data_IF_706960560576
#
_entry.id   IF_706960560576
#
_cell.length_a   1.000
_cell.length_b   1.000
_cell.length_c   1.000
_cell.angle_alpha   90.00
_cell.angle_beta   90.00
_cell.angle_gamma   90.00
#
_symmetry.space_group_name_H-M   'P 1'
#
loop_
_entity.id
_entity.type
_entity.pdbx_description
1 polymer ?
#
# COMPACT_ATOMS: atom_id res chain seq x y z
N UNK A 1 -62.31 -58.09 -15.05
CA UNK A 1 -61.43 -57.77 -14.28
C UNK A 1 -60.34 -57.01 -14.29
N UNK A 2 -60.27 -55.80 -14.77
CA UNK A 2 -58.82 -55.29 -15.38
C UNK A 2 -58.57 -53.67 -14.55
N UNK A 3 -57.63 -53.66 -14.45
CA UNK A 3 -56.94 -52.90 -12.81
C UNK A 3 -56.54 -51.48 -13.58
N UNK A 4 -56.81 -50.49 -13.83
CA UNK A 4 -56.62 -48.83 -14.09
C UNK A 4 -56.11 -48.40 -12.77
N UNK A 5 -54.99 -48.08 -12.86
CA UNK A 5 -54.13 -47.26 -11.66
C UNK A 5 -54.17 -45.50 -11.26
N UNK A 6 -54.99 -44.86 -11.42
CA UNK A 6 -54.27 -43.42 -11.08
C UNK A 6 -52.92 -43.16 -10.39
N UNK A 7 -51.67 -42.43 -11.13
CA UNK A 7 -51.10 -41.71 -10.62
C UNK A 7 -51.49 -40.77 -9.83
N UNK A 8 -51.10 -40.26 -8.49
CA UNK A 8 -51.41 -39.04 -8.04
C UNK A 8 -50.17 -38.46 -8.01
N UNK A 9 -49.83 -37.08 -8.69
CA UNK A 9 -48.52 -36.35 -8.36
C UNK A 9 -48.90 -35.39 -7.32
N UNK A 10 -48.37 -35.60 -6.17
CA UNK A 10 -48.03 -34.67 -5.55
C UNK A 10 -46.98 -33.76 -5.64
N UNK A 11 -47.15 -32.33 -6.25
CA UNK A 11 -46.48 -31.54 -5.90
C UNK A 11 -45.74 -31.02 -4.46
N UNK A 12 -44.69 -31.03 -4.14
CA UNK A 12 -43.78 -30.61 -3.24
C UNK A 12 -43.99 -29.19 -3.83
N UNK A 13 -44.68 -28.23 -3.30
CA UNK A 13 -43.64 -27.01 -2.84
C UNK A 13 -42.85 -26.04 -2.22
N UNK A 14 -41.52 -26.77 -2.48
CA UNK A 14 -40.07 -26.39 -1.88
C UNK A 14 -40.32 -25.32 -1.22
N UNK A 15 -40.69 -24.35 -0.23
CA UNK A 15 -40.67 -23.24 0.35
C UNK A 15 -38.93 -22.79 1.01
N UNK A 16 -38.66 -22.05 0.03
CA UNK A 16 -37.71 -21.71 0.17
C UNK A 16 -37.12 -20.66 1.45
N UNK A 17 -36.33 -21.08 2.62
CA UNK A 17 -36.27 -19.87 3.72
C UNK A 17 -35.14 -19.02 3.13
N UNK A 18 -35.53 -18.12 2.78
CA UNK A 18 -34.69 -16.86 2.84
C UNK A 18 -34.38 -16.80 4.02
N UNK A 19 -32.60 -17.32 4.38
CA UNK A 19 -31.97 -17.00 5.10
C UNK A 19 -31.19 -15.73 5.05
N UNK A 20 -32.05 -14.57 5.58
CA UNK A 20 -31.60 -13.06 5.89
C UNK A 20 -30.32 -13.42 6.44
N UNK A 21 -29.40 -13.12 5.76
CA UNK A 21 -27.75 -12.72 6.05
C UNK A 21 -28.15 -11.27 6.48
N UNK A 22 -28.42 -11.50 8.91
CA UNK A 22 -27.52 -10.23 9.21
C UNK A 22 -26.48 -9.67 8.15
N UNK A 23 -26.83 -8.22 7.67
CA UNK A 23 -25.84 -7.84 7.01
C UNK A 23 -24.98 -7.34 8.89
N UNK A 24 -23.74 -7.57 9.28
CA UNK A 24 -23.24 -7.44 10.34
C UNK A 24 -23.05 -5.82 9.88
N UNK A 25 -23.58 -5.19 10.30
CA UNK A 25 -23.02 -3.18 10.08
C UNK A 25 -21.64 -3.25 10.49
N UNK A 26 -20.79 -2.72 9.52
CA UNK A 26 -19.55 -2.47 9.92
C UNK A 26 -19.82 -1.27 11.01
N UNK A 27 -19.72 -1.50 11.59
CA UNK A 27 -19.28 -0.17 12.82
C UNK A 27 -17.72 0.45 12.33
N UNK A 28 -18.73 1.70 11.52
CA UNK A 28 -17.32 2.63 11.22
C UNK A 28 -16.15 2.87 11.97
N UNK A 29 -14.90 2.95 11.62
CA UNK A 29 -13.92 3.06 12.42
C UNK A 29 -14.03 4.65 12.20
N UNK A 30 -13.19 5.08 13.65
CA UNK A 30 -13.30 6.86 13.51
C UNK A 30 -11.56 6.75 13.00
N UNK A 31 -10.91 7.79 12.00
CA UNK A 31 -9.95 7.76 11.29
C UNK A 31 -9.42 9.61 11.54
N UNK A 32 -8.32 9.84 11.28
CA UNK A 32 -7.39 10.83 11.27
C UNK A 32 -6.65 11.05 10.21
N UNK A 33 -5.82 11.83 9.45
CA UNK A 33 -5.27 12.14 8.90
C UNK A 33 -3.77 12.54 9.28
N UNK A 34 -2.77 11.76 9.60
CA UNK A 34 -1.66 11.81 9.71
C UNK A 34 -1.14 13.85 9.26
N UNK A 35 -1.46 13.90 8.13
CA UNK A 35 -0.50 15.14 7.33
C UNK A 35 -1.92 16.34 6.81
N UNK A 36 -1.46 17.11 6.36
CA UNK A 36 -2.52 18.23 5.99
C UNK A 36 -3.21 17.40 4.60
N UNK A 37 -4.29 17.34 4.65
CA UNK A 37 -4.79 16.78 3.46
C UNK A 37 -5.31 17.21 1.45
N UNK A 38 -4.63 18.58 1.74
CA UNK A 38 -5.29 19.60 0.94
C UNK A 38 -3.42 20.71 0.27
N UNK A 39 -2.81 19.86 0.11
CA UNK A 39 -1.32 20.31 -0.76
C UNK A 39 -1.25 21.16 -1.55
N UNK A 40 -0.57 22.56 -1.28
CA UNK A 40 -0.52 23.31 -2.73
C UNK A 40 -0.12 22.80 -3.84
N UNK A 41 -0.24 23.37 -4.74
CA UNK A 41 0.28 23.05 -5.82
C UNK A 41 1.77 22.89 -5.66
N UNK A 42 2.67 21.61 -6.33
CA UNK A 42 4.07 22.09 -6.35
C UNK A 42 4.34 21.15 -5.05
N UNK A 43 3.40 20.92 -3.79
CA UNK A 43 3.53 20.09 -2.72
C UNK A 43 2.76 18.75 -2.82
N UNK A 44 3.21 17.77 -2.06
CA UNK A 44 2.50 16.57 -1.54
C UNK A 44 2.08 16.68 -0.25
N UNK A 45 0.98 16.02 0.03
CA UNK A 45 1.05 15.24 1.93
C UNK A 45 1.33 13.46 1.86
N UNK A 46 1.68 13.47 3.05
CA UNK A 46 1.26 12.24 3.60
C UNK A 46 -0.20 11.30 3.76
N UNK A 47 -0.52 10.22 2.92
CA UNK A 47 -1.39 9.72 3.02
C UNK A 47 -1.77 8.67 4.30
N UNK A 48 -1.09 8.86 5.06
CA UNK A 48 -0.93 7.73 6.16
C UNK A 48 -2.97 8.09 7.40
N UNK A 49 -3.44 7.10 7.51
CA UNK A 49 -4.65 7.00 7.91
C UNK A 49 -4.69 6.53 9.92
N UNK A 50 -4.57 7.50 10.64
CA UNK A 50 -4.47 6.67 11.80
C UNK A 50 -5.86 6.01 12.42
N UNK A 51 -6.08 5.72 12.72
CA UNK A 51 -7.34 5.14 13.95
C UNK A 51 -7.69 5.93 15.30
N UNK A 52 -8.58 6.40 15.65
CA UNK A 52 -8.22 7.20 16.94
C UNK A 52 -9.70 6.16 17.79
N UNK A 53 -10.65 5.31 17.33
CA UNK A 53 -11.36 4.72 18.06
C UNK A 53 -10.45 3.93 19.29
N UNK A 54 -11.24 3.73 20.40
CA UNK A 54 -11.08 2.81 21.53
C UNK A 54 -10.19 1.54 21.19
N UNK A 55 -11.07 0.82 20.44
CA UNK A 55 -10.28 -0.58 19.55
C UNK A 55 -9.18 -0.26 19.46
N UNK A 56 -8.72 0.42 18.67
CA UNK A 56 -7.27 0.68 17.94
C UNK A 56 -6.30 0.99 19.15
N UNK A 57 -6.88 1.29 20.08
CA UNK A 57 -5.87 1.42 21.18
C UNK A 57 -5.97 0.37 22.33
N UNK A 58 -6.84 -0.59 22.53
CA UNK A 58 -6.84 -1.67 22.98
C UNK A 58 -5.63 -2.18 23.09
N UNK A 59 -4.64 -2.07 24.17
CA UNK A 59 -2.96 -2.71 24.22
C UNK A 59 -3.21 -3.90 24.91
N UNK A 60 -2.23 -5.06 24.06
CA UNK A 60 -1.92 -5.59 25.41
C UNK A 60 0.28 -5.96 24.61
N UNK A 61 1.30 -5.62 25.35
CA UNK A 61 2.41 -5.43 24.77
C UNK A 61 2.87 -6.24 23.84
N UNK A 62 2.40 -7.71 24.09
CA UNK A 62 2.58 -9.18 23.82
C UNK A 62 1.60 -9.48 22.46
N UNK A 63 0.55 -8.69 21.69
CA UNK A 63 -0.40 -8.66 21.01
C UNK A 63 -0.90 -6.94 20.58
N UNK A 64 -0.36 -6.23 20.10
CA UNK A 64 -0.70 -5.04 19.14
C UNK A 64 -1.88 -5.23 18.82
N UNK A 65 -2.80 -4.41 18.24
CA UNK A 65 -4.08 -4.33 17.28
C UNK A 65 -3.51 -4.04 16.55
N UNK A 66 -4.17 -4.49 15.60
CA UNK A 66 -3.94 -4.51 14.05
C UNK A 66 -3.49 -5.78 13.28
N UNK A 67 -3.25 -5.49 11.82
CA UNK A 67 -2.61 -6.75 11.64
C UNK A 67 -0.74 -6.91 11.52
N UNK A 68 -0.15 -8.07 12.10
CA UNK A 68 1.35 -8.13 12.36
C UNK A 68 2.44 -8.59 11.26
N UNK A 69 3.88 -8.53 10.96
CA UNK A 69 4.27 -8.80 10.44
C UNK A 69 3.98 -10.70 9.49
N UNK A 70 3.49 -11.79 10.69
CA UNK A 70 2.76 -12.61 10.07
C UNK A 70 1.56 -12.63 9.55
N UNK A 71 0.69 -11.40 10.08
CA UNK A 71 -0.45 -12.02 8.85
C UNK A 71 -0.13 -11.06 7.30
N UNK A 72 1.04 -10.56 7.23
CA UNK A 72 1.07 -9.62 5.83
C UNK A 72 1.39 -10.50 5.19
N UNK A 73 2.87 -11.57 5.81
CA UNK A 73 3.79 -12.63 5.07
C UNK A 73 2.71 -13.58 4.63
N UNK A 74 1.59 -14.06 5.74
CA UNK A 74 0.40 -15.24 5.34
C UNK A 74 -0.76 -14.58 4.29
N UNK A 75 -1.04 -13.36 4.30
CA UNK A 75 -1.88 -13.05 3.48
C UNK A 75 -1.20 -12.77 2.06
N UNK A 76 -0.04 -12.68 1.74
CA UNK A 76 0.72 -12.55 0.43
C UNK A 76 1.44 -13.55 0.10
N UNK A 77 1.32 -14.69 0.62
CA UNK A 77 2.92 -15.81 0.51
C UNK A 77 3.87 -15.62 0.51
N UNK A 78 4.12 -14.43 0.92
CA UNK A 78 5.58 -13.95 1.13
C UNK A 78 6.61 -15.01 1.45
N UNK A 79 7.62 -15.18 1.18
CA UNK A 79 9.11 -15.96 1.73
C UNK A 79 9.42 -15.04 2.79
N UNK A 80 9.42 -16.17 4.39
CA UNK A 80 9.57 -15.40 5.63
C UNK A 80 11.65 -15.23 5.39
N UNK A 81 12.29 -15.90 4.63
CA UNK A 81 13.42 -15.70 4.15
C UNK A 81 13.70 -14.64 2.36
N UNK A 82 14.04 -14.20 2.45
CA UNK A 82 14.86 -13.05 1.01
C UNK A 82 15.25 -11.70 1.49
N UNK A 83 15.75 -11.24 0.23
CA UNK A 83 16.00 -9.78 0.40
C UNK A 83 17.07 -9.23 0.97
N UNK A 84 17.91 -10.48 1.49
CA UNK A 84 19.09 -10.00 2.13
C UNK A 84 20.01 -9.06 0.95
N UNK A 85 20.72 -8.28 1.36
CA UNK A 85 21.69 -7.34 0.40
C UNK A 85 20.40 -6.72 -0.48
N UNK A 86 19.37 -6.34 -0.38
CA UNK A 86 18.33 -5.37 -0.81
C UNK A 86 18.58 -4.43 0.10
N UNK A 87 18.12 -3.05 -0.47
CA UNK A 87 17.76 -1.76 0.68
C UNK A 87 16.39 -1.38 -0.26
N UNK A 88 15.71 -1.20 0.91
CA UNK A 88 14.21 -0.66 0.84
C UNK A 88 14.38 0.92 1.06
N UNK A 89 14.38 1.62 0.12
CA UNK A 89 14.17 2.87 1.21
C UNK A 89 12.83 3.57 1.35
N UNK A 90 12.56 4.89 2.01
CA UNK A 90 11.26 5.42 2.17
C UNK A 90 12.12 7.00 1.97
N UNK A 91 11.30 7.39 1.67
CA UNK A 91 11.26 9.20 0.93
C UNK A 91 9.99 9.85 1.26
N UNK A 92 10.10 10.61 2.80
CA UNK A 92 9.26 11.52 3.62
C UNK A 92 10.06 12.76 3.52
N UNK A 93 9.05 13.70 3.85
CA UNK A 93 9.08 15.19 4.31
C UNK A 93 9.68 14.94 5.84
N UNK A 94 10.44 15.97 6.25
CA UNK A 94 10.75 16.18 7.69
C UNK A 94 11.27 15.48 8.33
N UNK A 95 11.42 15.35 9.64
CA UNK A 95 12.51 14.30 10.67
C UNK A 95 11.77 13.60 11.17
N UNK A 96 11.72 12.43 11.53
CA UNK A 96 11.15 11.71 12.76
C UNK A 96 12.72 11.27 13.46
N UNK A 97 12.82 11.93 14.57
CA UNK A 97 13.98 11.98 16.00
C UNK A 97 14.21 10.52 16.61
N UNK A 98 12.65 9.99 16.36
CA UNK A 98 12.10 8.59 17.28
C UNK A 98 12.60 7.19 16.29
N UNK A 99 12.62 7.61 14.66
CA UNK A 99 12.38 6.17 13.45
C UNK A 99 13.28 5.38 14.02
N UNK A 100 14.52 5.14 14.77
CA UNK A 100 15.52 3.91 14.81
C UNK A 100 15.30 3.15 16.14
N UNK A 101 14.76 4.50 17.26
CA UNK A 101 13.99 3.48 18.42
C UNK A 101 12.85 2.87 18.30
N UNK A 102 11.89 3.87 17.52
CA UNK A 102 10.47 2.75 17.51
C UNK A 102 10.51 1.65 16.50
N UNK A 103 12.16 1.83 15.75
CA UNK A 103 11.59 0.45 14.63
C UNK A 103 12.03 -0.51 15.63
N UNK A 104 13.01 -0.33 16.60
CA UNK A 104 13.83 -0.99 17.38
C UNK A 104 13.01 -1.68 18.40
N UNK A 105 11.54 -1.16 18.92
CA UNK A 105 10.72 -1.55 19.79
C UNK A 105 9.29 -2.25 18.72
N UNK A 106 9.67 -2.18 17.34
CA UNK A 106 8.46 -2.69 16.52
C UNK A 106 8.86 -4.08 16.36
N UNK A 107 10.31 -4.15 16.01
CA UNK A 107 11.26 -5.42 15.17
C UNK A 107 10.86 -6.58 16.89
N UNK A 108 11.63 -5.71 18.25
CA UNK A 108 11.74 -6.29 19.27
C UNK A 108 10.24 -7.31 19.46
N UNK A 109 9.50 -5.54 19.84
CA UNK A 109 7.78 -6.99 19.87
C UNK A 109 7.46 -8.12 18.93
N UNK A 110 7.97 -8.28 17.91
CA UNK A 110 7.76 -9.24 16.73
C UNK A 110 8.54 -10.15 16.33
N UNK A 111 9.62 -10.25 17.26
CA UNK A 111 10.76 -10.80 17.30
C UNK A 111 11.44 -10.79 15.97
N UNK A 112 11.26 -10.10 15.35
CA UNK A 112 12.12 -9.45 14.09
C UNK A 112 14.07 -9.39 14.43
N UNK A 113 14.78 -9.62 13.46
CA UNK A 113 15.66 -9.41 13.51
C UNK A 113 16.41 -7.89 14.22
N UNK A 114 17.43 -7.27 14.52
CA UNK A 114 17.37 -6.19 15.20
C UNK A 114 18.00 -4.98 13.82
N UNK A 115 17.57 -4.34 13.37
CA UNK A 115 17.43 -3.13 12.50
C UNK A 115 18.19 -1.79 12.73
N UNK A 116 19.65 -1.71 13.39
CA UNK A 116 20.03 -0.26 13.40
C UNK A 116 21.07 0.25 12.85
N UNK A 117 21.58 2.00 12.77
CA UNK A 117 22.47 2.02 12.85
C UNK A 117 23.92 1.46 12.88
N UNK A 118 24.20 1.23 14.40
CA UNK A 118 25.31 0.10 14.84
C UNK A 118 25.63 -1.21 13.99
N UNK A 119 24.57 -1.63 13.33
CA UNK A 119 25.03 -2.73 12.75
C UNK A 119 24.39 -3.35 10.90
N UNK A 120 24.42 -1.56 10.18
CA UNK A 120 24.67 -1.43 9.31
C UNK A 120 23.19 -1.63 8.66
N UNK A 121 22.04 -2.29 8.89
CA UNK A 121 20.76 -2.16 8.74
C UNK A 121 19.67 -1.40 8.55
N UNK A 122 19.78 -0.15 9.32
CA UNK A 122 19.16 0.78 9.14
C UNK A 122 20.28 2.06 8.86
N UNK A 123 19.67 2.88 7.69
CA UNK A 123 20.65 3.99 7.50
C UNK A 123 19.45 5.69 7.98
N UNK A 124 19.72 6.16 8.08
CA UNK A 124 19.02 7.72 8.15
C UNK A 124 19.47 8.68 7.55
N UNK A 125 19.31 9.78 6.67
CA UNK A 125 19.79 10.67 5.93
C UNK A 125 18.91 11.95 5.76
N UNK A 126 19.53 12.98 5.34
CA UNK A 126 18.62 14.04 4.61
C UNK A 126 18.34 13.76 3.26
N UNK A 127 17.88 14.70 2.40
CA UNK A 127 17.61 14.79 0.82
C UNK A 127 18.71 14.93 0.03
N UNK A 128 20.14 14.93 0.71
CA UNK A 128 21.44 15.11 0.23
C UNK A 128 22.16 13.90 0.18
N UNK A 129 21.75 13.51 1.22
CA UNK A 129 22.76 12.32 1.60
C UNK A 129 23.59 12.46 3.43
N UNK A 130 23.21 13.42 3.93
CA UNK A 130 24.00 14.11 4.77
C UNK A 130 23.02 14.03 6.11
N UNK A 131 23.40 13.78 6.90
CA UNK A 131 22.97 13.84 8.57
C UNK A 131 22.68 14.78 9.14
N UNK A 132 22.78 16.32 8.37
CA UNK A 132 21.76 17.34 8.66
C UNK A 132 20.37 17.10 8.86
N UNK A 133 19.37 16.47 9.80
CA UNK A 133 18.11 16.33 9.20
C UNK A 133 17.39 17.49 9.37
N UNK A 134 16.14 17.57 8.60
CA UNK A 134 15.11 18.73 8.53
C UNK A 134 14.64 19.14 10.18
N UNK A 135 13.73 19.81 10.07
CA UNK A 135 12.95 20.30 11.23
C UNK A 135 11.68 18.33 11.80
N UNK A 136 11.76 18.28 12.91
CA UNK A 136 10.94 17.53 13.16
C UNK A 136 9.38 18.08 12.95
N UNK A 137 8.54 17.02 12.38
CA UNK A 137 7.34 17.33 12.84
C UNK A 137 6.42 15.98 12.90
N UNK A 138 5.73 16.14 13.90
CA UNK A 138 4.31 14.64 14.49
C UNK A 138 3.58 14.21 13.09
N UNK A 139 3.30 14.93 12.05
CA UNK A 139 2.35 13.96 10.82
C UNK A 139 3.23 13.48 10.48
N UNK A 140 4.12 13.82 9.88
CA UNK A 140 5.13 13.25 8.89
C UNK A 140 6.08 11.77 9.93
N UNK A 141 6.33 12.43 10.92
CA UNK A 141 6.54 11.14 11.95
C UNK A 141 6.28 9.83 12.09
N UNK A 142 4.63 10.03 12.08
CA UNK A 142 3.82 8.64 11.78
C UNK A 142 3.68 7.72 10.56
N UNK A 143 3.75 8.84 9.46
CA UNK A 143 4.03 8.48 8.47
C UNK A 143 5.40 7.54 8.04
N UNK A 144 6.62 8.06 8.82
CA UNK A 144 7.85 7.33 8.69
C UNK A 144 7.84 6.52 9.20
N UNK A 145 7.01 6.73 10.59
CA UNK A 145 6.81 5.04 11.66
C UNK A 145 6.33 3.86 11.07
N UNK A 146 5.02 4.39 9.97
CA UNK A 146 4.34 3.44 9.34
C UNK A 146 5.01 2.65 8.03
N UNK A 147 5.84 3.49 7.52
CA UNK A 147 6.63 2.77 6.06
C UNK A 147 7.61 2.15 6.74
N UNK A 148 8.65 3.08 7.63
CA UNK A 148 9.36 1.80 8.36
C UNK A 148 9.09 0.49 9.09
N UNK A 149 7.68 0.10 9.60
CA UNK A 149 7.43 -0.77 10.47
C UNK A 149 6.72 -1.73 9.28
N UNK A 150 6.11 -1.32 8.28
CA UNK A 150 5.88 -1.86 6.58
C UNK A 150 7.12 -2.86 6.05
N UNK A 151 8.10 -2.32 6.02
CA UNK A 151 9.02 -2.70 5.29
C UNK A 151 9.86 -3.70 5.83
N UNK A 152 10.07 -3.30 7.29
CA UNK A 152 10.11 -4.46 8.41
C UNK A 152 9.57 -5.38 8.78
N UNK A 153 8.66 -5.39 8.48
CA UNK A 153 7.01 -6.56 8.33
C UNK A 153 7.43 -7.42 7.30
N UNK A 154 7.38 -6.81 6.34
CA UNK A 154 7.59 -7.75 4.96
C UNK A 154 8.91 -8.41 4.50
N UNK A 155 9.93 -7.55 4.73
CA UNK A 155 11.14 -7.78 4.06
C UNK A 155 11.86 -7.37 5.48
N UNK A 156 12.26 -8.91 6.90
CA UNK A 156 12.63 -8.44 7.92
C UNK A 156 14.67 -8.66 7.52
N UNK A 157 14.46 -8.88 6.61
CA UNK A 157 16.53 -9.27 6.24
C UNK A 157 16.66 -8.20 4.93
N UNK A 158 16.04 -6.86 5.01
CA UNK A 158 16.54 -6.11 4.17
C UNK A 158 16.85 -4.80 5.07
N UNK A 159 17.86 -3.96 4.41
CA UNK A 159 18.16 -2.89 4.71
C UNK A 159 17.21 -1.91 4.43
N UNK A 160 16.98 -0.71 5.39
CA UNK A 160 16.07 0.27 5.42
C UNK A 160 16.81 0.98 5.51
N UNK A 161 16.35 2.06 4.45
CA UNK A 161 16.94 3.87 3.98
C UNK A 161 16.24 4.88 3.92
N UNK A 162 16.20 5.62 5.49
CA UNK A 162 15.25 6.50 5.61
C UNK A 162 15.52 7.87 4.82
N UNK A 163 15.47 8.51 4.08
CA UNK A 163 15.61 9.89 2.91
C UNK A 163 14.75 10.48 3.52
N UNK A 164 15.01 11.75 4.58
CA UNK A 164 13.91 12.86 5.01
C UNK A 164 14.18 13.97 3.76
N UNK A 165 13.41 14.65 3.40
CA UNK A 165 12.93 15.64 2.37
C UNK A 165 12.89 16.81 3.53
N UNK A 166 13.57 18.35 3.29
CA UNK A 166 13.49 19.37 4.10
C UNK A 166 11.81 20.09 3.99
N UNK A 167 11.18 19.87 2.82
CA UNK A 167 9.74 19.69 2.93
C UNK A 167 8.77 18.87 2.02
N UNK A 168 7.90 19.17 2.52
CA UNK A 168 7.08 17.93 0.79
C UNK A 168 7.03 18.77 -0.07
N UNK A 169 7.70 19.60 -0.49
CA UNK A 169 7.38 19.87 -2.03
C UNK A 169 8.04 19.21 -3.07
N UNK A 170 7.98 18.87 -3.97
CA UNK A 170 8.17 17.83 -5.23
C UNK A 170 9.42 17.84 -5.61
N UNK A 171 9.97 19.45 -6.01
CA UNK A 171 11.47 18.98 -5.67
C UNK A 171 12.37 18.53 -4.56
N UNK A 172 11.67 18.67 -3.48
CA UNK A 172 12.78 18.12 -2.12
C UNK A 172 12.36 16.60 -1.84
N UNK A 173 11.17 16.62 -2.30
CA UNK A 173 11.04 14.53 -2.32
C UNK A 173 11.92 14.34 -3.62
N UNK A 174 11.54 14.66 -4.60
CA UNK A 174 11.72 14.24 -6.27
C UNK A 174 13.60 14.17 -5.73
N UNK A 175 14.56 15.11 -5.12
CA UNK A 175 15.78 15.14 -4.49
C UNK A 175 15.98 13.91 -3.54
N UNK A 176 15.25 13.61 -2.79
CA UNK A 176 15.35 12.47 -1.98
C UNK A 176 15.27 10.95 -2.71
N UNK A 177 14.20 10.98 -3.51
CA UNK A 177 14.37 10.13 -4.10
C UNK A 177 15.44 9.58 -4.84
N UNK A 178 16.31 10.64 -5.84
CA UNK A 178 17.26 10.61 -6.53
C UNK A 178 18.58 10.03 -5.37
N UNK A 179 18.40 10.60 -4.15
CA UNK A 179 19.48 10.16 -3.16
C UNK A 179 18.89 8.89 -2.81
N UNK A 180 18.12 8.22 -3.09
CA UNK A 180 17.89 6.88 -2.09
C UNK A 180 18.25 6.06 -3.41
N UNK A 181 18.05 6.11 -4.09
CA UNK A 181 18.51 5.39 -5.72
C UNK A 181 19.84 5.67 -5.46
N UNK A 182 20.55 6.66 -5.35
CA UNK A 182 22.33 6.94 -5.64
C UNK A 182 23.07 6.34 -4.14
N UNK A 183 21.81 6.11 -3.60
CA UNK A 183 22.90 5.24 -2.01
C UNK A 183 22.52 4.05 -2.17
N UNK A 184 21.83 3.48 -3.32
CA UNK A 184 21.94 1.70 -3.83
C UNK A 184 20.58 0.98 -3.36
N UNK A 185 19.65 2.43 -2.70
CA UNK A 185 18.58 1.55 -2.91
C UNK A 185 17.87 0.71 -4.12
N UNK A 186 17.52 -0.35 -4.21
CA UNK A 186 16.65 -1.27 -5.05
C UNK A 186 14.86 -1.42 -5.12
N UNK A 187 14.84 -0.83 -4.29
CA UNK A 187 13.12 -0.34 -4.54
C UNK A 187 13.35 1.46 -3.15
N UNK A 188 12.01 1.89 -3.59
CA UNK A 188 11.72 3.53 -3.13
C UNK A 188 10.74 3.38 -3.05
N UNK A 189 9.88 3.34 -1.36
CA UNK A 189 8.86 3.70 -1.04
C UNK A 189 8.44 5.38 -0.74
N UNK A 190 7.38 5.66 -2.22
CA UNK A 190 6.63 7.23 -1.25
C UNK A 190 5.67 7.25 -0.85
N UNK A 191 5.25 7.75 0.13
CA UNK A 191 3.77 7.29 0.24
C UNK A 191 2.89 9.07 0.53
N UNK A 192 3.18 9.45 -0.46
CA UNK A 192 2.83 10.72 -0.53
C UNK A 192 2.17 11.02 -1.52
N UNK A 193 1.37 12.31 -1.72
CA UNK A 193 0.72 12.47 -2.98
C UNK A 193 0.10 13.67 -2.89
N UNK A 194 -0.97 14.60 -3.72
CA UNK A 194 -1.04 15.70 -4.34
C UNK A 194 -1.86 15.79 -5.83
N UNK A 195 -2.90 16.68 -5.69
CA UNK A 195 -4.13 16.42 -7.01
C UNK A 195 -2.92 16.82 -8.37
N UNK A 196 -3.25 16.10 -9.27
CA UNK A 196 -2.73 16.13 -10.67
C UNK A 196 -2.69 17.77 -10.64
N UNK A 197 -1.45 18.60 -12.10
CA UNK A 197 -1.65 19.37 -12.17
C UNK A 197 -0.88 19.00 -13.91
N UNK A 198 -0.96 20.07 -14.49
CA UNK A 198 -0.50 20.52 -15.78
C UNK A 198 1.28 20.74 -15.87
N UNK A 199 1.49 20.64 -14.63
CA UNK A 199 3.18 20.91 -14.37
C UNK A 199 3.76 19.72 -14.21
N UNK A 200 2.70 18.34 -13.98
CA UNK A 200 3.27 17.16 -13.00
C UNK A 200 4.39 16.60 -13.99
N UNK A 201 4.31 16.72 -15.30
CA UNK A 201 5.21 15.73 -16.11
C UNK A 201 6.66 16.23 -16.04
N UNK A 202 6.78 17.30 -15.33
CA UNK A 202 8.17 18.09 -15.53
C UNK A 202 9.11 17.49 -13.77
N UNK A 203 8.53 16.97 -12.87
CA UNK A 203 8.72 16.24 -11.76
C UNK A 203 9.11 14.66 -12.24
N UNK A 204 8.23 14.36 -13.43
CA UNK A 204 8.62 12.53 -13.57
C UNK A 204 10.45 12.42 -13.55
N UNK A 205 11.26 12.69 -14.21
CA UNK A 205 12.34 12.73 -14.27
C UNK A 205 13.02 12.32 -12.86
N UNK A 206 12.21 12.65 -11.55
CA UNK A 206 12.35 12.19 -10.29
C UNK A 206 12.06 10.65 -10.21
N UNK A 207 11.51 10.37 -10.81
CA UNK A 207 10.67 8.75 -11.01
C UNK A 207 11.33 7.70 -11.30
N UNK A 208 11.89 8.70 -12.44
CA UNK A 208 12.45 7.64 -13.69
C UNK A 208 13.86 6.90 -13.34
N UNK A 209 13.54 5.89 -12.62
CA UNK A 209 14.91 5.10 -12.51
C UNK A 209 14.97 3.30 -12.58
N UNK A 210 15.60 3.40 -14.20
CA UNK A 210 15.48 2.09 -14.40
C UNK A 210 16.14 0.77 -13.43
N UNK A 211 15.51 -0.13 -13.98
CA UNK A 211 15.92 -1.17 -12.86
C UNK A 211 15.80 -1.15 -11.36
N UNK A 212 15.14 0.55 -10.64
CA UNK A 212 14.60 0.09 -9.85
C UNK A 212 13.41 0.55 -9.18
N UNK A 213 12.73 -0.11 -8.35
CA UNK A 213 11.05 -0.05 -7.92
C UNK A 213 10.99 0.87 -7.36
N UNK A 214 10.38 1.96 -8.27
CA UNK A 214 9.51 3.04 -7.38
C UNK A 214 8.23 2.98 -6.84
N UNK A 215 7.70 2.78 -5.84
CA UNK A 215 6.62 2.71 -5.61
C UNK A 215 5.93 3.52 -4.84
N UNK A 216 4.25 3.92 -5.00
CA UNK A 216 3.83 5.75 -4.78
C UNK A 216 2.40 5.06 -4.41
N UNK A 217 1.83 5.51 -3.15
CA UNK A 217 0.37 5.30 -2.88
C UNK A 217 -0.50 6.28 -3.74
N UNK A 218 -1.47 5.31 -3.70
CA UNK A 218 -2.31 5.84 -4.73
C UNK A 218 -3.69 6.93 -4.74
N UNK A 219 -3.17 7.22 -3.27
CA UNK A 219 -4.42 8.25 -2.36
C UNK A 219 -5.39 7.33 -1.84
N UNK A 220 -6.24 8.41 -0.91
CA UNK A 220 -6.90 7.94 0.33
C UNK A 220 -8.31 8.00 -0.02
N UNK A 221 -8.68 9.36 -0.80
CA UNK A 221 -10.05 10.00 -1.27
C UNK A 221 -10.89 9.48 -2.14
N UNK A 222 -10.84 8.39 -2.40
CA UNK A 222 -11.29 7.34 -2.89
C UNK A 222 -11.73 7.52 -4.62
N UNK A 223 -12.23 7.96 -5.68
CA UNK A 223 -11.94 7.87 -7.30
C UNK A 223 -11.45 8.80 -7.51
N UNK A 224 -10.45 9.21 -7.82
CA UNK A 224 -9.71 10.03 -8.08
C UNK A 224 -8.30 9.83 -8.44
N UNK A 225 -7.62 10.80 -9.17
CA UNK A 225 -6.03 10.42 -9.40
C UNK A 225 -4.85 11.37 -8.71
N UNK A 226 -4.34 11.30 -8.77
CA UNK A 226 -2.97 12.07 -7.22
C UNK A 226 -1.76 11.86 -8.35
N UNK A 227 -0.96 12.61 -8.32
CA UNK A 227 0.68 12.90 -8.35
C UNK A 227 1.45 12.64 -7.20
N UNK A 228 2.14 11.52 -7.12
CA UNK A 228 3.21 10.45 -8.10
C UNK A 228 2.42 9.75 -8.64
N UNK A 229 1.72 9.26 -8.21
CA UNK A 229 1.03 7.78 -8.20
C UNK A 229 0.77 7.60 -10.17
N UNK A 230 0.32 9.22 -10.47
CA UNK A 230 -0.25 8.94 -11.87
C UNK A 230 0.69 9.10 -13.23
N UNK A 231 2.54 8.96 -12.43
CA UNK A 231 3.94 8.62 -13.16
C UNK A 231 3.83 7.64 -13.60
N UNK A 232 4.20 7.52 -15.12
CA UNK A 232 4.34 6.06 -15.80
C UNK A 232 5.63 5.26 -15.38
N UNK A 233 6.16 5.97 -14.59
CA UNK A 233 7.68 5.64 -14.03
C UNK A 233 7.69 4.69 -12.47
N UNK A 234 6.23 4.82 -12.20
CA UNK A 234 5.82 4.15 -11.01
C UNK A 234 5.32 3.08 -10.84
N UNK A 235 5.29 2.02 -9.91
CA UNK A 235 4.20 1.24 -9.41
C UNK A 235 2.87 2.34 -8.46
N UNK A 236 1.98 2.61 -9.24
CA UNK A 236 1.00 3.23 -8.20
C UNK A 236 0.42 2.00 -7.43
N UNK A 237 0.25 1.84 -6.22
CA UNK A 237 -0.26 0.91 -4.90
C UNK A 237 -1.40 1.47 -4.47
N UNK A 238 -2.57 1.03 -5.01
CA UNK A 238 -3.85 0.92 -4.12
C UNK A 238 -4.50 0.27 -3.05
N UNK A 239 -5.22 0.00 -2.86
CA UNK A 239 -5.91 -0.17 -1.58
C UNK A 239 -7.02 -1.15 -1.55
N UNK A 240 -6.36 -2.28 -0.65
CA UNK A 240 -7.55 -3.66 -0.02
C UNK A 240 -8.33 -3.50 1.22
N UNK A 241 -9.12 -3.87 2.00
CA UNK A 241 -9.98 -4.30 3.19
C UNK A 241 -9.30 -5.67 2.50
N UNK A 242 -8.43 -5.97 3.88
CA UNK A 242 -7.79 -7.77 4.07
C UNK A 242 -8.47 -8.20 4.98
N UNK A 243 -9.24 -9.16 5.16
CA UNK A 243 -9.62 -10.00 6.33
C UNK A 243 -9.83 -11.77 5.91
N UNK A 244 -9.77 -11.94 7.45
CA UNK A 244 -9.38 -13.52 7.60
C UNK A 244 -10.50 -14.31 6.94
N UNK A 245 -10.30 -15.40 6.63
CA UNK A 245 -11.52 -16.14 5.55
C UNK A 245 -11.25 -18.03 5.72
N UNK A 246 -12.16 -18.74 5.64
CA UNK A 246 -12.02 -20.09 5.67
C UNK A 246 -11.34 -20.52 4.50
N UNK A 247 -11.18 -19.27 3.29
CA UNK A 247 -10.59 -19.97 1.98
C UNK A 247 -9.16 -21.13 1.84
N UNK A 248 -9.05 -21.33 1.01
CA UNK A 248 -7.54 -22.34 0.88
C UNK A 248 -6.35 -20.88 1.35
N UNK A 249 -6.65 -19.83 0.86
CA UNK A 249 -5.82 -18.88 1.19
C UNK A 249 -5.84 -18.71 2.44
N UNK A 250 -6.63 -19.14 3.69
CA UNK A 250 -7.31 -18.15 4.77
C UNK A 250 -7.23 -16.72 4.93
N UNK A 251 -7.50 -15.97 3.95
CA UNK A 251 -7.53 -14.53 3.31
C UNK A 251 -8.42 -14.34 2.08
N UNK A 252 -9.46 -13.40 2.35
CA UNK A 252 -10.07 -12.39 1.61
C UNK A 252 -10.29 -10.94 0.90
N UNK A 253 -9.79 -10.26 -0.01
CA UNK A 253 -10.08 -8.91 -0.19
C UNK A 253 -11.14 -8.40 -0.89
N UNK A 254 -11.59 -7.14 -0.60
CA UNK A 254 -12.47 -6.07 -1.38
C UNK A 254 -11.69 -5.36 -1.62
N UNK A 255 -11.97 -4.09 -2.65
CA UNK A 255 -11.72 -2.94 -3.08
C UNK A 255 -11.59 -1.84 -2.24
N UNK A 256 -10.81 -1.02 -1.47
CA UNK A 256 -11.08 0.13 -0.07
C UNK A 256 -11.70 1.27 -0.88
N UNK A 257 -12.76 1.29 0.17
CA UNK A 257 -13.53 2.34 -0.39
C UNK A 257 -12.90 3.84 -0.72
N UNK A 258 -12.06 3.97 0.34
CA UNK A 258 -10.95 5.38 0.18
C UNK A 258 -9.30 5.36 -0.62
N UNK A 259 -9.09 3.43 -1.69
CA UNK A 259 -8.37 3.64 -2.59
C UNK A 259 -8.01 4.99 -3.55
N UNK A 260 -7.28 5.23 -3.58
CA UNK A 260 -7.37 6.49 -4.89
C UNK A 260 -7.41 5.48 -6.41
N UNK A 261 -8.35 6.02 -7.41
CA UNK A 261 -7.69 4.91 -8.74
C UNK A 261 -8.26 6.00 -9.95
N UNK A 262 -8.08 5.71 -11.10
CA UNK A 262 -8.96 7.11 -12.26
C UNK A 262 -7.99 6.93 -13.59
N UNK A 263 -7.84 7.90 -14.34
CA UNK A 263 -7.48 8.08 -15.55
C UNK A 263 -6.85 9.35 -15.29
N UNK A 264 -5.81 9.37 -15.39
CA UNK A 264 -4.56 10.34 -15.58
C UNK A 264 -5.40 11.37 -16.13
N UNK A 265 -5.24 13.11 -16.06
CA UNK A 265 -5.33 14.08 -16.95
C UNK A 265 -4.08 13.92 -17.81
N UNK A 266 -2.90 14.07 -18.02
CA UNK A 266 -1.63 14.56 -17.99
C UNK A 266 -0.50 13.40 -18.60
N UNK A 267 -0.73 12.56 -17.86
CA UNK A 267 0.09 11.57 -18.10
C UNK A 267 -0.53 10.42 -19.35
N UNK A 268 0.97 10.13 -20.05
CA UNK A 268 0.46 8.88 -21.53
C UNK A 268 0.43 7.70 -20.60
N UNK A 269 -0.61 7.05 -21.02
CA UNK A 269 -0.83 5.95 -21.23
C UNK A 269 0.67 4.90 -21.71
N UNK A 270 1.30 4.28 -20.48
CA UNK A 270 2.43 3.33 -20.78
C UNK A 270 2.39 2.07 -21.57
N UNK A 271 2.95 1.82 -22.77
CA UNK A 271 2.20 0.49 -23.51
C UNK A 271 1.91 -0.57 -22.96
N UNK A 272 2.62 -0.73 -21.99
CA UNK A 272 2.48 -2.25 -21.11
C UNK A 272 1.10 -2.02 -20.38
N UNK A 273 -0.08 -0.72 -20.39
CA UNK A 273 -1.18 -0.70 -19.69
C UNK A 273 -1.98 -1.32 -21.03
N UNK A 274 -2.89 -2.08 -21.07
CA UNK A 274 -4.06 -2.30 -21.95
C UNK A 274 -5.76 -2.20 -21.59
N UNK A 275 -5.86 -1.62 -20.57
CA UNK A 275 -7.17 -1.26 -20.19
C UNK A 275 -7.72 0.02 -21.30
N UNK A 276 -8.89 -0.43 -21.54
CA UNK A 276 -9.36 -0.02 -22.93
C UNK A 276 -10.33 1.37 -22.64
N UNK A 277 -10.67 2.01 -21.88
CA UNK A 277 -11.75 3.48 -21.95
C UNK A 277 -10.47 4.37 -21.34
N UNK A 278 -9.47 4.38 -20.42
CA UNK A 278 -8.83 5.42 -20.48
C UNK A 278 -7.66 5.30 -21.40
N UNK A 279 -7.83 6.74 -22.05
CA UNK A 279 -6.56 6.97 -23.02
C UNK A 279 -5.01 7.14 -22.66
N UNK A 280 -4.93 7.36 -21.18
CA UNK A 280 -4.33 8.19 -20.63
C UNK A 280 -3.62 7.03 -19.34
N UNK A 281 -2.45 7.18 -18.58
CA UNK A 281 -2.59 6.46 -17.07
C UNK A 281 -3.37 6.19 -16.92
N UNK A 282 -3.60 4.99 -16.02
CA UNK A 282 -4.99 4.54 -15.30
C UNK A 282 -3.49 4.26 -14.02
N UNK A 283 -4.59 4.71 -12.55
CA UNK A 283 -3.95 4.46 -11.66
C UNK A 283 -5.68 3.20 -11.05
N UNK A 284 -5.11 2.58 -10.26
CA UNK A 284 -3.51 2.08 -9.74
C UNK A 284 -2.94 0.65 -10.46
N UNK A 285 -1.93 0.62 -10.49
CA UNK A 285 -1.41 -0.76 -10.98
C UNK A 285 -1.50 -2.16 -10.36
N UNK A 286 -1.06 -2.16 -9.02
CA UNK A 286 -1.71 -3.30 -8.05
C UNK A 286 -1.90 -2.82 -6.87
N UNK A 287 -2.67 -3.45 -5.32
CA UNK A 287 -2.96 -3.14 -4.27
C UNK A 287 -2.11 -3.92 -3.21
N UNK A 288 -2.00 -3.41 -2.04
CA UNK A 288 -2.36 -4.37 -0.73
C UNK A 288 -3.22 -3.98 0.13
N UNK A 289 -3.04 -3.66 1.36
CA UNK A 289 -3.90 -3.66 2.49
C UNK A 289 -3.81 -2.08 3.06
N UNK A 290 -4.95 -1.32 3.03
CA UNK A 290 -5.04 -0.17 3.01
C UNK A 290 -6.32 0.58 3.78
N UNK A 291 -7.52 -0.39 4.14
CA UNK A 291 -8.51 -0.05 4.73
C UNK A 291 -7.85 -0.28 6.56
N UNK A 292 -8.10 0.88 7.25
CA UNK A 292 -7.86 1.49 8.26
C UNK A 292 -9.03 0.48 9.70
N UNK A 293 -10.15 -0.25 8.76
CA UNK A 293 -10.79 -1.07 9.62
C UNK A 293 -10.10 -2.49 9.41
N UNK A 294 -9.09 -2.60 8.88
CA UNK A 294 -8.34 -4.24 8.59
C UNK A 294 -7.13 -3.94 9.13
N UNK A 295 -6.93 -2.75 9.71
CA UNK A 295 -5.38 -1.82 9.46
C UNK A 295 -4.20 -2.63 10.47
N UNK A 296 -3.09 -2.42 10.13
CA UNK A 296 -1.79 -2.63 10.14
C UNK A 296 -1.37 -2.19 11.70
N UNK A 297 -0.64 -2.98 12.78
CA UNK A 297 -0.38 -2.17 13.64
C UNK A 297 1.17 -1.54 13.16
N UNK A 298 1.62 -0.25 13.87
CA UNK A 298 2.27 0.58 14.01
C UNK A 298 2.68 1.15 15.32
N UNK A 299 4.09 1.57 15.48
CA UNK A 299 4.61 2.45 16.80
C UNK A 299 5.41 3.62 16.76
N UNK A 300 4.86 4.42 16.93
CA UNK A 300 5.38 5.84 17.18
C UNK A 300 5.61 6.43 18.48
N UNK A 301 6.12 7.15 18.76
CA UNK A 301 6.64 7.95 20.06
C UNK A 301 6.99 9.66 20.07
N UNK A 302 7.19 10.18 18.55
CA UNK A 302 7.04 11.19 18.11
C UNK A 302 6.04 12.19 18.37
N UNK A 303 5.15 11.81 17.44
CA UNK A 303 3.73 12.14 16.83
C UNK A 303 2.88 11.76 17.96
N UNK A 304 2.80 10.57 18.36
CA UNK A 304 1.92 9.64 19.36
C UNK A 304 2.82 9.36 20.59
N UNK A 305 1.78 8.28 21.40
CA UNK A 305 2.73 7.35 22.71
C UNK A 305 2.37 6.04 22.52
N UNK A 306 3.06 5.60 21.64
CA UNK A 306 2.84 3.96 21.45
C UNK A 306 2.28 3.20 20.08
N UNK A 307 1.52 1.87 20.50
CA UNK A 307 1.16 1.27 19.34
C UNK A 307 -0.16 2.06 18.77
N UNK A 308 -0.48 2.04 17.74
CA UNK A 308 -1.32 2.58 16.82
C UNK A 308 -1.86 1.70 15.71
N UNK A 309 -2.62 1.79 14.81
CA UNK A 309 -3.69 1.15 14.33
C UNK A 309 -3.01 2.32 12.84
N UNK A 310 -2.94 1.91 11.99
CA UNK A 310 -3.42 3.08 10.53
C UNK A 310 -3.53 1.73 9.33
N UNK A 311 -4.53 2.45 8.38
CA UNK A 311 -4.25 2.12 7.40
C UNK A 311 -4.00 3.43 6.22
N UNK A 312 -4.67 3.15 4.64
CA UNK A 312 -4.09 4.38 3.86
C UNK A 312 -3.58 3.31 2.84
N UNK A 313 -3.70 3.98 1.57
CA UNK A 313 -2.28 3.30 0.80
C UNK A 313 -0.87 3.98 0.97
N UNK A 314 -0.66 4.82 2.04
CA UNK A 314 0.29 5.14 2.98
C UNK A 314 1.05 3.52 3.47
N UNK A 315 0.26 2.72 3.39
CA UNK A 315 0.12 0.98 4.04
C UNK A 315 0.88 0.25 2.89
N UNK A 316 0.27 0.38 2.18
CA UNK A 316 0.56 -0.70 0.87
C UNK A 316 1.49 -0.31 -0.38
N UNK A 317 2.10 1.10 -0.37
CA UNK A 317 2.80 1.09 -0.97
C UNK A 317 4.74 0.74 -0.34
N UNK A 318 5.18 0.74 0.49
CA UNK A 318 6.13 0.24 1.52
C UNK A 318 5.87 -1.61 1.58
N UNK A 319 4.86 -1.91 1.65
CA UNK A 319 4.50 -3.20 1.33
C UNK A 319 4.89 -3.94 0.07
N UNK A 320 4.16 -2.95 -0.58
CA UNK A 320 5.10 -3.57 -2.09
C UNK A 320 6.22 -3.28 -3.06
N UNK A 321 6.70 -1.89 -2.01
CA UNK A 321 8.32 -2.13 -2.18
C UNK A 321 9.52 -3.11 -1.48
N UNK A 322 9.09 -3.33 -0.38
CA UNK A 322 9.18 -4.88 0.46
C UNK A 322 8.74 -6.24 -0.54
N UNK A 323 7.75 -6.17 -1.48
CA UNK A 323 8.11 -7.32 -1.82
C UNK A 323 8.61 -7.28 -3.61
N UNK A 324 8.91 -6.20 -4.08
CA UNK A 324 9.73 -6.14 -4.62
C UNK A 324 11.15 -6.40 -4.45
N UNK A 325 11.81 -5.92 -3.13
CA UNK A 325 13.33 -6.13 -2.84
C UNK A 325 12.83 -7.78 -2.61
N UNK A 326 11.85 -8.26 -1.81
CA UNK A 326 11.55 -9.98 -1.86
C UNK A 326 12.19 -11.01 -3.36
N UNK A 327 11.51 -10.22 -4.29
CA UNK A 327 11.81 -10.88 -5.50
C UNK A 327 13.23 -10.78 -6.30
N UNK A 328 13.67 -9.45 -5.78
CA UNK A 328 15.17 -9.17 -6.11
C UNK A 328 15.95 -9.30 -7.56
N UNK A 329 15.01 -9.73 -8.50
CA UNK A 329 15.33 -10.59 -9.67
C UNK A 329 14.19 -9.21 -11.02
N UNK A 330 14.92 -8.14 -10.69
CA UNK A 330 13.90 -6.99 -11.47
C UNK A 330 14.92 -5.90 -12.14
N UNK A 331 16.12 -5.84 -11.91
CA UNK A 331 17.26 -4.59 -12.11
C UNK A 331 17.27 -4.50 -13.63
N UNK A 332 17.15 -5.91 -14.36
CA UNK A 332 16.85 -5.54 -16.15
C UNK A 332 16.02 -5.20 -16.60
N UNK A 333 15.23 -4.18 -15.76
CA UNK A 333 13.56 -4.17 -16.23
C UNK A 333 13.57 -2.70 -16.45
N UNK A 334 13.81 -1.87 -17.31
CA UNK A 334 13.59 -0.71 -17.18
C UNK A 334 12.18 0.45 -16.38
N UNK A 335 11.08 -0.42 -16.71
CA UNK A 335 10.04 -0.09 -15.65
C UNK A 335 9.88 -0.84 -14.63
N UNK A 336 9.92 -1.35 -13.52
CA UNK A 336 9.65 -2.13 -12.74
C UNK A 336 8.16 -2.66 -12.77
N UNK A 337 7.28 -1.53 -12.73
CA UNK A 337 5.76 -1.33 -12.73
C UNK A 337 5.00 -2.36 -13.55
N UNK A 338 5.58 -2.56 -14.50
CA UNK A 338 5.43 -3.26 -16.41
C UNK A 338 5.53 -5.21 -15.59
N UNK A 339 5.88 -5.29 -15.03
CA UNK A 339 6.46 -6.59 -14.66
C UNK A 339 4.98 -7.44 -13.85
N UNK A 340 4.03 -6.93 -13.41
CA UNK A 340 2.88 -7.12 -12.94
C UNK A 340 1.92 -7.45 -14.28
N UNK A 341 2.15 -6.65 -15.07
CA UNK A 341 1.22 -6.66 -16.46
C UNK A 341 1.52 -8.21 -16.94
N UNK A 342 2.81 -8.10 -16.58
CA UNK A 342 2.71 -9.55 -17.54
C UNK A 342 3.11 -10.95 -16.51
N UNK A 343 2.57 -10.63 -15.63
CA UNK A 343 2.60 -12.03 -14.46
C UNK A 343 1.54 -11.84 -13.45
N UNK A 344 0.16 -11.39 -14.52
CA UNK A 344 -1.01 -11.58 -13.40
C UNK A 344 -1.44 -12.64 -12.55
N UNK A 345 -0.93 -14.17 -12.94
CA UNK A 345 -1.28 -15.33 -12.59
C UNK A 345 -0.43 -15.47 -11.19
N UNK A 346 0.45 -14.23 -10.65
CA UNK A 346 1.15 -14.09 -9.54
C UNK A 346 0.77 -12.96 -8.38
N UNK A 347 -0.61 -12.50 -8.53
CA UNK A 347 -1.30 -11.82 -7.97
C UNK A 347 -2.59 -12.43 -7.87
N UNK A 348 -3.33 -11.79 -6.62
CA UNK A 348 -4.95 -12.19 -5.90
C UNK A 348 -5.86 -11.17 -7.01
N UNK A 349 -6.24 -11.53 -7.53
CA UNK A 349 -7.52 -10.46 -8.40
C UNK A 349 -8.36 -10.55 -7.47
N UNK A 350 -8.75 -8.99 -7.12
CA UNK A 350 -9.76 -8.63 -6.07
C UNK A 350 -10.94 -8.09 -6.91
N UNK A 351 -12.13 -9.15 -7.08
CA UNK A 351 -13.02 -8.88 -8.05
C UNK A 351 -14.54 -7.99 -7.07
N UNK A 352 -14.12 -7.56 -6.14
CA UNK A 352 -15.31 -7.21 -5.66
C UNK A 352 -14.75 -5.68 -4.78
N UNK A 353 -16.17 -4.97 -4.62
CA UNK A 353 -16.17 -3.56 -4.00
C UNK A 353 -16.13 -2.22 -4.71
N UNK A 354 -16.06 -0.98 -4.43
CA UNK A 354 -16.11 0.23 -5.10
C UNK A 354 -14.65 1.20 -4.35
N UNK A 355 -13.95 2.18 -5.26
CA UNK A 355 -13.93 3.33 -4.09
C UNK A 355 -14.78 5.02 -4.66
N UNK A 356 -15.79 4.96 -5.08
CA UNK A 356 -16.15 6.13 -5.50
C UNK A 356 -17.76 5.51 -6.55
N UNK A 357 -18.08 6.78 -7.09
CA UNK A 357 -18.91 6.51 -7.98
C UNK A 357 -18.61 6.97 -9.57
N UNK A 358 -18.24 6.49 -10.86
CA UNK A 358 -17.80 6.89 -11.49
C UNK A 358 -18.58 5.99 -12.80
N UNK A 359 -19.65 5.41 -12.57
CA UNK A 359 -21.09 5.37 -13.69
C UNK A 359 -20.53 3.91 -13.74
N UNK A 360 -19.89 3.13 -12.42
CA UNK A 360 -19.74 1.75 -12.02
C UNK A 360 -18.76 1.33 -13.30
N UNK A 361 -18.11 1.90 -14.23
CA UNK A 361 -16.70 1.54 -15.23
C UNK A 361 -15.73 0.67 -13.85
N UNK A 362 -15.12 0.07 -14.80
CA UNK A 362 -13.53 -0.65 -13.62
C UNK A 362 -13.08 0.37 -12.90
N UNK A 363 -12.71 1.67 -13.53
CA UNK A 363 -11.70 2.62 -13.04
C UNK A 363 -12.07 3.11 -11.63
N UNK A 364 -13.83 2.80 -10.74
CA UNK A 364 -14.09 2.84 -9.43
C UNK A 364 -14.85 1.85 -8.83
N UNK A 365 -15.10 0.64 -9.79
CA UNK A 365 -15.53 -0.46 -9.05
C UNK A 365 -14.74 -1.69 -9.70
N UNK A 366 -14.22 -2.47 -8.84
CA UNK A 366 -13.67 -4.27 -9.07
C UNK A 366 -14.46 -5.18 -9.44
N UNK A 367 -13.39 -5.88 -10.44
CA UNK A 367 -14.27 -6.90 -10.72
C UNK A 367 -13.13 -7.55 -11.70
N UNK A 368 -13.20 -8.79 -12.54
CA UNK A 368 -12.27 -9.70 -12.82
C UNK A 368 -11.03 -9.25 -13.55
N UNK A 369 -9.87 -9.33 -13.10
CA UNK A 369 -9.08 -8.50 -14.03
C UNK A 369 -8.73 -7.00 -13.74
N UNK A 370 -7.99 -6.57 -14.59
CA UNK A 370 -7.90 -5.01 -14.05
C UNK A 370 -8.96 -4.59 -13.87
N UNK A 371 -9.15 -3.73 -12.89
CA UNK A 371 -9.47 -2.56 -12.38
C UNK A 371 -9.11 -1.38 -11.81
N UNK A 372 -9.46 -0.16 -11.51
CA UNK A 372 -8.86 1.29 -11.08
C UNK A 372 -8.33 1.04 -9.21
N UNK A 373 -9.70 0.63 -8.50
CA UNK A 373 -9.37 0.70 -7.20
C UNK A 373 -8.30 -0.59 -6.74
N UNK A 374 -8.15 -1.56 -7.31
CA UNK A 374 -7.24 -2.37 -6.86
C UNK A 374 -5.90 -3.14 -8.21
N UNK A 375 -6.28 -2.11 -9.17
CA UNK A 375 -5.37 -2.32 -10.28
C UNK A 375 -5.59 -4.03 -10.68
N UNK A 376 -3.91 -4.24 -11.28
CA UNK A 376 -4.14 -6.15 -10.78
C UNK A 376 -4.34 -6.90 -9.87
N UNK A 377 -4.83 -6.62 -9.03
CA UNK A 377 -4.99 -7.27 -7.44
C UNK A 377 -3.39 -7.03 -6.76
N UNK A 378 -3.20 -7.82 -5.73
CA UNK A 378 -2.50 -8.34 -4.71
C UNK A 378 -1.53 -9.17 -4.52
N UNK A 379 -0.21 -8.64 -4.00
CA UNK A 379 0.93 -10.24 -3.76
C UNK A 379 0.51 -11.05 -4.16
N UNK A 380 0.54 -12.34 -4.50
CA UNK A 380 0.46 -13.88 -4.45
C UNK A 380 2.02 -14.62 -4.22
N UNK A 381 3.03 -14.50 -3.74
CA UNK A 381 4.40 -14.45 -3.62
C UNK A 381 4.76 -13.33 -4.27
N UNK A 382 6.32 -13.27 -4.70
CA UNK A 382 7.04 -12.41 -4.79
C UNK A 382 6.86 -11.95 -6.54
N UNK A 383 6.29 -13.36 -7.39
CA UNK A 383 6.63 -13.71 -8.66
C UNK A 383 5.86 -12.62 -9.77
N UNK A 384 4.84 -11.41 -9.44
CA UNK A 384 4.72 -10.78 -10.03
C UNK A 384 5.66 -9.01 -9.92
N UNK A 385 7.11 -9.36 -9.32
CA UNK A 385 7.59 -8.03 -8.68
C UNK A 385 9.00 -8.28 -9.24
#
# INVERSE_FOLDING_TARGET
MKITSLLAAAAMAATALAMSGTAMAQTGVTTVHSCATKPAPGYAACTALRRTDSAARSFSPAAPSGLSPANLQSAYKLPTAGGSGQTVAIVDAYDDPNAEKDLATYRSTYGLPACTTANGCFKKVNQTGGTSYPTGDTGWSEEISLDIDMVSAVCPSCHILLVEATSPSYANLGTAVNTAVRLGATAVSNSYGGGESSAETSYDSYYNHPGVAITVSSGDSGYGVEYPAASRYVTAVGGTSLRTSSTTRGWTETAWNGAGSGCSAYEAKPSWQHDTSCTRRTVADVSAVADPATGVAVYDTYGESGWLVFGGTSVASPIVAAVYALAGNFSGTSVPASLAYSHTSSLFDVTSGSNGSCGGTYLCTAKTGYDGPTGLGSPNGTGAF
#
